data_IF_910809928107
#
_entry.id   IF_910809928107
#
_cell.length_a   1.000
_cell.length_b   1.000
_cell.length_c   1.000
_cell.angle_alpha   90.00
_cell.angle_beta   90.00
_cell.angle_gamma   90.00
#
_symmetry.space_group_name_H-M   'P 1'
#
loop_
_entity.id
_entity.type
_entity.pdbx_description
1 polymer ?
#
# COMPACT_ATOMS: atom_id res chain seq x y z
N UNK A 1 10.81 6.27 -5.99
CA UNK A 1 9.49 5.70 -5.14
C UNK A 1 9.02 4.28 -5.97
N UNK A 2 8.34 3.41 -5.51
CA UNK A 2 8.08 2.29 -5.39
C UNK A 2 6.49 2.02 -5.64
N UNK A 3 5.36 1.65 -6.58
CA UNK A 3 4.19 2.62 -6.38
C UNK A 3 3.45 0.58 -6.26
N UNK A 4 2.62 1.04 -4.91
CA UNK A 4 1.24 -0.03 -4.85
C UNK A 4 0.46 -0.13 -6.13
N UNK A 5 -0.25 -1.37 -6.31
CA UNK A 5 -1.54 -1.44 -6.75
C UNK A 5 -2.83 -1.81 -5.86
N UNK A 6 -3.66 -1.72 -6.40
CA UNK A 6 -5.43 -2.24 -5.47
C UNK A 6 -5.18 -3.97 -5.81
N UNK A 7 -5.51 -4.65 -4.63
CA UNK A 7 -5.90 -5.98 -4.80
C UNK A 7 -7.27 -5.65 -5.49
N UNK A 8 -7.33 -6.94 -5.84
CA UNK A 8 -8.59 -7.02 -6.62
C UNK A 8 -9.77 -7.71 -5.54
N UNK A 9 -9.43 -7.98 -4.41
CA UNK A 9 -10.61 -8.18 -3.35
C UNK A 9 -11.49 -7.37 -3.23
N UNK A 10 -12.61 -7.68 -3.25
CA UNK A 10 -13.71 -6.56 -2.25
C UNK A 10 -13.41 -6.10 -0.82
N UNK A 11 -13.38 -5.15 -0.70
CA UNK A 11 -13.10 -4.22 0.46
C UNK A 11 -13.72 -2.90 1.06
N UNK A 12 -14.01 -2.30 1.87
CA UNK A 12 -14.60 -1.37 2.37
C UNK A 12 -16.03 -1.95 3.53
N UNK A 13 -16.71 -1.23 4.13
CA UNK A 13 -17.54 -1.07 5.02
C UNK A 13 -18.27 -2.21 5.08
N UNK A 14 -19.18 -2.50 3.59
CA UNK A 14 -20.34 -3.10 3.06
C UNK A 14 -19.56 -5.08 2.80
N UNK A 15 -18.46 -5.09 2.94
CA UNK A 15 -17.55 -6.28 3.08
C UNK A 15 -16.64 -6.12 4.41
N UNK A 16 -16.80 -5.52 5.56
CA UNK A 16 -16.35 -5.65 6.43
C UNK A 16 -15.00 -6.12 6.81
N UNK A 17 -13.87 -5.62 5.48
CA UNK A 17 -12.34 -5.67 5.40
C UNK A 17 -11.66 -4.45 4.65
N UNK A 18 -10.35 -4.43 5.62
CA UNK A 18 -9.69 -3.27 5.04
C UNK A 18 -9.25 -3.58 3.62
N UNK A 19 -9.40 -1.76 3.09
CA UNK A 19 -8.64 -1.91 1.79
C UNK A 19 -6.77 -3.28 2.30
N UNK A 20 -6.59 -3.73 0.54
CA UNK A 20 -5.93 -4.72 0.39
C UNK A 20 -4.72 -4.28 -0.35
N UNK A 21 -3.54 -3.94 -0.36
CA UNK A 21 -2.49 -3.74 -1.56
C UNK A 21 -1.43 -4.25 -1.76
N UNK A 22 -0.84 -4.37 -2.86
CA UNK A 22 0.31 -5.26 -3.05
C UNK A 22 1.19 -4.30 -3.82
N UNK A 23 2.54 -4.38 -3.80
CA UNK A 23 3.35 -3.96 -4.77
C UNK A 23 3.59 -4.04 -6.34
N UNK A 24 3.69 -3.45 -6.94
CA UNK A 24 3.36 -3.62 -8.35
C UNK A 24 4.82 -3.96 -8.87
N UNK A 25 4.69 -5.27 -9.98
CA UNK A 25 5.99 -5.95 -10.71
C UNK A 25 7.18 -4.82 -11.15
N UNK A 26 8.09 -4.91 -10.50
CA UNK A 26 8.96 -3.95 -11.15
C UNK A 26 9.43 -3.61 -12.82
N UNK A 27 8.99 -4.95 -13.51
CA UNK A 27 8.96 -4.49 -14.79
C UNK A 27 7.77 -3.90 -15.76
N UNK A 28 6.78 -3.35 -14.55
CA UNK A 28 5.78 -3.07 -14.82
C UNK A 28 5.41 -1.85 -15.12
N UNK A 29 5.20 -1.14 -16.33
CA UNK A 29 5.50 0.90 -16.69
C UNK A 29 4.67 0.78 -15.20
N UNK A 30 4.91 2.13 -15.03
CA UNK A 30 4.90 2.71 -13.94
C UNK A 30 4.84 2.04 -12.32
N UNK A 31 5.48 1.05 -12.26
CA UNK A 31 6.01 0.46 -11.21
C UNK A 31 6.90 1.18 -10.35
N UNK A 32 7.80 2.11 -10.49
CA UNK A 32 8.64 3.66 -10.54
C UNK A 32 7.95 4.66 -10.65
N UNK A 33 8.17 6.06 -9.83
CA UNK A 33 8.26 6.83 -10.14
C UNK A 33 8.42 8.13 -9.43
N UNK A 34 8.31 9.44 -9.35
CA UNK A 34 8.50 10.50 -8.52
C UNK A 34 6.85 10.93 -8.37
N UNK A 35 6.83 11.90 -6.98
CA UNK A 35 5.95 12.46 -6.58
C UNK A 35 6.70 14.01 -6.66
N UNK A 36 6.12 15.58 -7.32
CA UNK A 36 6.26 16.34 -7.04
C UNK A 36 5.26 16.81 -5.52
N UNK A 37 6.12 17.53 -4.64
CA UNK A 37 5.22 17.36 -3.80
C UNK A 37 5.16 19.15 -3.37
N UNK A 38 5.44 19.71 -4.36
CA UNK A 38 4.36 21.09 -4.57
C UNK A 38 3.19 21.34 -5.19
N UNK A 39 2.72 20.12 -6.07
CA UNK A 39 1.28 19.65 -6.11
C UNK A 39 0.52 18.28 -5.60
N UNK A 40 1.14 18.01 -4.71
CA UNK A 40 0.51 16.99 -4.02
C UNK A 40 0.16 17.23 -2.01
N UNK A 41 -1.20 16.69 -1.71
CA UNK A 41 -1.05 16.88 -0.35
C UNK A 41 -0.88 15.16 -0.07
N UNK A 42 0.44 14.90 0.81
CA UNK A 42 1.13 13.84 1.13
C UNK A 42 0.02 13.56 2.61
N UNK A 43 -0.51 12.43 2.68
CA UNK A 43 -0.46 11.80 3.80
C UNK A 43 0.12 10.33 4.10
N UNK A 44 -0.17 9.98 5.69
CA UNK A 44 0.75 9.14 5.96
C UNK A 44 0.03 7.99 6.28
N UNK A 45 -0.26 6.62 6.30
CA UNK A 45 -0.92 5.60 6.51
C UNK A 45 -0.08 4.67 7.05
N UNK A 46 -0.40 3.58 8.44
CA UNK A 46 0.35 2.40 8.37
C UNK A 46 -0.18 1.05 7.42
N UNK A 47 0.88 0.79 6.97
CA UNK A 47 0.91 -0.85 6.38
C UNK A 47 0.76 -2.05 7.07
N UNK A 48 0.16 -2.87 7.47
CA UNK A 48 0.03 -3.93 8.16
C UNK A 48 0.72 -5.06 6.95
N UNK A 49 1.34 -5.72 7.14
CA UNK A 49 1.49 -7.40 6.28
C UNK A 49 0.70 -8.53 6.59
N UNK A 50 0.03 -8.77 5.41
CA UNK A 50 -0.74 -9.79 5.45
C UNK A 50 0.33 -11.17 5.89
N UNK A 51 0.41 -11.58 7.12
CA UNK A 51 1.76 -12.57 6.95
C UNK A 51 0.74 -13.63 6.96
N UNK A 52 -0.14 -14.04 6.99
CA UNK A 52 -0.49 -15.17 6.24
C UNK A 52 -0.27 -15.65 4.68
N UNK A 53 0.08 -14.69 3.88
CA UNK A 53 0.21 -14.47 2.54
C UNK A 53 1.30 -14.72 2.52
N UNK A 54 2.55 -14.78 3.36
CA UNK A 54 3.85 -14.98 3.48
C UNK A 54 4.42 -13.49 2.42
N UNK A 55 5.76 -13.58 3.01
CA UNK A 55 6.95 -13.07 1.50
C UNK A 55 6.90 -13.62 -0.02
N UNK A 56 7.32 -12.29 -0.68
CA UNK A 56 7.78 -12.88 -2.28
C UNK A 56 8.94 -12.31 -2.77
N UNK A 57 9.75 -13.10 -3.82
CA UNK A 57 10.92 -12.12 -4.36
C UNK A 57 10.49 -11.89 -6.10
N UNK A 58 9.43 -12.27 -6.14
CA UNK A 58 8.91 -11.87 -7.62
C UNK A 58 8.75 -10.40 -7.83
N UNK A 59 8.18 -9.85 -7.06
CA UNK A 59 7.90 -8.32 -7.17
C UNK A 59 9.10 -7.50 -7.60
N UNK A 60 10.37 -8.00 -7.43
CA UNK A 60 11.01 -7.35 -7.82
C UNK A 60 12.30 -7.67 -7.24
N UNK A 61 13.88 -7.73 -8.37
CA UNK A 61 14.95 -8.46 -8.21
C UNK A 61 16.18 -8.30 -7.38
N UNK A 62 17.22 -8.94 -7.33
CA UNK A 62 17.76 -8.08 -6.02
C UNK A 62 18.36 -7.00 -6.38
N UNK A 63 18.33 -6.24 -5.60
CA UNK A 63 18.80 -4.66 -5.31
C UNK A 63 19.26 -4.06 -4.07
N UNK A 64 20.46 -3.12 -4.53
CA UNK A 64 20.85 -2.45 -3.56
C UNK A 64 20.42 -1.21 -2.82
N UNK A 65 18.72 -1.18 -3.33
CA UNK A 65 18.64 -0.44 -2.12
C UNK A 65 17.52 -1.45 -0.77
N UNK A 66 17.61 -2.76 -1.73
CA UNK A 66 16.81 -3.58 -0.35
C UNK A 66 17.66 -3.34 1.23
N UNK A 67 16.87 -3.87 2.16
CA UNK A 67 18.13 -3.74 3.18
C UNK A 67 18.59 -5.63 3.24
N UNK A 68 19.60 -5.79 3.93
CA UNK A 68 19.96 -7.52 3.79
C UNK A 68 19.41 -7.92 4.73
N UNK A 69 18.91 -7.85 5.41
CA UNK A 69 18.11 -8.24 6.46
C UNK A 69 16.34 -8.81 5.91
N UNK A 70 16.83 -7.83 4.63
CA UNK A 70 15.22 -8.72 3.97
C UNK A 70 15.23 -9.83 2.96
N UNK A 71 15.86 -10.00 2.98
CA UNK A 71 16.45 -11.79 1.92
C UNK A 71 15.75 -11.76 0.49
N UNK A 72 15.84 -10.14 0.10
CA UNK A 72 15.37 -9.69 -1.22
C UNK A 72 13.64 -9.94 -1.34
N UNK A 73 13.38 -9.96 -0.62
CA UNK A 73 11.41 -10.46 -0.33
C UNK A 73 10.91 -9.47 -0.21
N UNK A 74 9.74 -9.53 -0.51
CA UNK A 74 8.48 -8.31 -0.02
C UNK A 74 7.63 -9.02 0.76
N UNK A 75 6.90 -8.71 1.69
CA UNK A 75 5.53 -9.07 1.71
C UNK A 75 4.49 -8.88 0.60
N UNK A 76 3.67 -9.98 0.21
CA UNK A 76 2.96 -10.25 -0.66
C UNK A 76 1.72 -9.28 -0.58
N UNK A 77 1.17 -9.01 0.51
CA UNK A 77 0.34 -7.75 0.26
C UNK A 77 0.45 -6.95 1.88
N UNK A 78 -0.59 -5.90 1.86
CA UNK A 78 -0.84 -5.19 3.15
C UNK A 78 -2.17 -4.84 3.15
N UNK A 79 -2.79 -4.57 4.17
CA UNK A 79 -3.75 -3.76 5.06
C UNK A 79 -3.65 -2.56 4.72
N UNK A 80 -4.57 -1.58 4.56
CA UNK A 80 -3.94 -0.16 4.79
C UNK A 80 -5.04 0.19 6.03
N UNK A 81 -4.30 0.72 6.82
CA UNK A 81 -4.72 1.31 8.47
C UNK A 81 -5.47 2.33 7.87
N UNK A 82 -6.60 2.29 7.84
CA UNK A 82 -7.93 3.17 8.42
C UNK A 82 -7.80 4.07 9.04
N UNK A 83 -7.63 3.65 10.32
CA UNK A 83 -8.18 3.94 11.83
C UNK A 83 -6.71 4.86 12.68
N UNK A 84 -5.94 5.24 11.67
CA UNK A 84 -4.50 6.15 12.42
C UNK A 84 -5.19 7.35 13.00
N UNK A 85 -6.36 7.99 12.19
CA UNK A 85 -6.62 8.58 12.56
C UNK A 85 -8.38 9.25 11.87
N UNK A 86 -8.87 10.41 12.81
CA UNK A 86 -10.10 10.42 12.58
C UNK A 86 -10.49 11.12 10.51
N UNK A 87 -9.76 11.67 10.35
CA UNK A 87 -9.46 12.18 8.82
C UNK A 87 -9.34 11.26 7.99
N UNK A 88 -8.26 9.85 8.69
CA UNK A 88 -8.05 9.21 7.78
C UNK A 88 -9.08 7.97 7.45
N UNK A 89 -10.00 7.76 8.85
CA UNK A 89 -10.99 7.20 8.91
C UNK A 89 -12.42 7.85 7.91
N UNK A 90 -12.47 9.20 7.88
CA UNK A 90 -13.60 9.63 7.33
C UNK A 90 -13.64 9.94 5.69
N UNK A 91 -11.81 9.65 5.22
CA UNK A 91 -11.66 9.54 4.11
C UNK A 91 -12.02 8.15 3.48
N UNK A 92 -12.09 7.21 4.04
CA UNK A 92 -12.27 5.95 3.62
C UNK A 92 -13.68 5.88 3.29
N UNK A 93 -14.49 6.51 4.61
CA UNK A 93 -15.85 6.66 5.18
C UNK A 93 -16.59 6.80 3.60
N UNK A 94 -15.73 8.39 2.74
CA UNK A 94 -16.62 9.11 2.18
C UNK A 94 -17.54 10.39 2.84
N UNK A 95 -17.59 10.43 4.29
CA UNK A 95 -17.89 11.51 5.27
C UNK A 95 -16.88 12.32 5.62
N UNK A 96 -16.46 13.37 4.64
CA UNK A 96 -15.88 14.58 5.03
C UNK A 96 -16.53 15.92 5.40
N UNK A 97 -16.37 16.64 6.58
CA UNK A 97 -16.69 17.75 7.24
C UNK A 97 -17.42 18.46 6.14
N UNK A 98 -18.63 18.64 5.82
CA UNK A 98 -19.31 19.80 5.05
C UNK A 98 -20.00 19.13 4.59
N UNK A 99 -20.85 18.03 5.30
CA UNK A 99 -22.08 17.87 5.23
C UNK A 99 -22.87 18.37 6.59
#
# INVERSE_FOLDING_TARGET
MRWYGLDDTPWGFEHKRLPRIGFLSGNAEGAFGFIDPADSVIRAVHLIPVFSLGKTTKFLQPSIVRQASDNDQDWKRFYVGIFVDRDMFMCFLGGGVGH
#
